data_IF_677307908364
#
_entry.id   IF_677307908364
#
_cell.length_a   1.000
_cell.length_b   1.000
_cell.length_c   1.000
_cell.angle_alpha   90.00
_cell.angle_beta   90.00
_cell.angle_gamma   90.00
#
_symmetry.space_group_name_H-M   'P 1'
#
loop_
_entity.id
_entity.type
_entity.pdbx_description
1 polymer ?
#
# COMPACT_ATOMS: atom_id res chain seq x y z
N UNK A 1 13.69 3.62 -23.49
CA UNK A 1 13.65 5.40 -23.25
C UNK A 1 12.56 5.62 -22.15
N UNK A 2 11.04 4.91 -22.36
CA UNK A 2 10.37 5.31 -21.26
C UNK A 2 10.72 5.05 -19.94
N UNK A 3 10.91 3.96 -19.61
CA UNK A 3 11.70 3.29 -18.26
C UNK A 3 12.51 3.74 -17.48
N UNK A 4 13.46 4.66 -18.05
CA UNK A 4 14.52 5.75 -17.74
C UNK A 4 13.70 6.60 -17.14
N UNK A 5 12.78 7.52 -17.72
CA UNK A 5 12.16 8.72 -17.59
C UNK A 5 11.29 8.08 -16.07
N UNK A 6 10.64 7.05 -16.38
CA UNK A 6 9.58 6.73 -15.14
C UNK A 6 10.45 7.03 -13.53
N UNK A 7 12.04 5.99 -13.96
CA UNK A 7 12.96 5.64 -12.80
C UNK A 7 13.47 7.35 -12.41
N UNK A 8 13.58 8.18 -13.23
CA UNK A 8 14.27 9.63 -12.57
C UNK A 8 12.96 10.20 -12.11
N UNK A 9 11.57 10.47 -12.30
CA UNK A 9 10.33 10.56 -11.91
C UNK A 9 10.54 10.30 -10.29
N UNK A 10 10.24 9.04 -10.67
CA UNK A 10 10.30 8.05 -9.32
C UNK A 10 11.07 7.89 -8.19
N UNK A 11 12.54 8.34 -8.57
CA UNK A 11 13.57 8.47 -7.86
C UNK A 11 13.02 10.40 -7.04
N UNK A 12 12.78 10.72 -8.21
CA UNK A 12 12.34 12.37 -7.43
C UNK A 12 11.42 12.69 -6.63
N UNK A 13 10.24 11.59 -6.43
CA UNK A 13 8.83 11.11 -6.07
C UNK A 13 9.36 10.74 -4.42
N UNK A 14 10.26 9.50 -4.49
CA UNK A 14 11.21 9.23 -3.17
C UNK A 14 12.04 10.13 -2.50
N UNK A 15 12.92 11.20 -3.10
CA UNK A 15 13.30 12.17 -2.56
C UNK A 15 11.98 13.17 -1.99
N UNK A 16 11.20 13.70 -2.21
CA UNK A 16 9.94 14.25 -1.97
C UNK A 16 9.37 13.42 -0.77
N UNK A 17 9.23 12.55 -0.65
CA UNK A 17 8.64 11.83 0.39
C UNK A 17 9.79 11.75 1.51
N UNK A 18 10.97 11.28 1.33
CA UNK A 18 11.95 11.43 2.21
C UNK A 18 11.94 12.61 3.29
N UNK A 19 11.84 14.21 2.13
CA UNK A 19 11.93 15.16 2.97
C UNK A 19 10.30 15.50 3.70
N UNK A 20 9.58 15.12 3.17
CA UNK A 20 8.36 15.31 4.20
C UNK A 20 8.39 14.30 5.28
N UNK A 21 8.93 13.26 5.37
CA UNK A 21 8.69 12.64 6.29
C UNK A 21 10.04 13.37 7.65
N UNK A 22 11.20 13.61 6.92
CA UNK A 22 11.99 13.64 7.78
C UNK A 22 11.50 15.37 8.46
N UNK A 23 10.71 15.84 7.63
CA UNK A 23 10.06 17.83 8.26
C UNK A 23 8.70 17.60 8.86
N UNK A 24 8.27 16.33 8.54
CA UNK A 24 6.72 16.54 8.88
C UNK A 24 5.62 17.89 7.56
N UNK A 25 6.10 17.48 6.72
CA UNK A 25 5.63 18.81 5.47
C UNK A 25 4.74 18.47 4.42
N UNK A 26 3.36 18.34 4.85
CA UNK A 26 2.34 17.91 4.08
C UNK A 26 2.77 17.47 2.68
N UNK A 27 2.83 19.26 1.96
CA UNK A 27 3.40 19.71 0.77
C UNK A 27 4.44 19.00 -0.03
N UNK A 28 5.37 18.26 0.71
CA UNK A 28 6.39 17.42 0.26
C UNK A 28 5.76 15.91 0.00
N UNK A 29 4.72 15.46 0.50
CA UNK A 29 4.10 14.28 0.47
C UNK A 29 3.35 14.64 -1.04
N UNK A 30 2.76 15.84 -1.27
CA UNK A 30 1.49 15.81 -2.16
C UNK A 30 2.70 15.96 -3.50
N UNK A 31 3.60 16.35 -3.61
CA UNK A 31 4.58 16.60 -4.27
C UNK A 31 5.13 15.39 -4.59
N UNK A 32 5.32 14.32 -4.26
CA UNK A 32 6.23 13.21 -4.55
C UNK A 32 5.00 12.31 -4.82
N UNK A 33 3.60 12.63 -4.55
CA UNK A 33 2.50 12.04 -5.20
C UNK A 33 2.57 12.00 -6.86
N UNK A 34 2.82 13.55 -6.71
CA UNK A 34 2.71 14.41 -8.08
C UNK A 34 3.80 13.87 -9.35
N UNK A 35 5.16 13.34 -8.83
CA UNK A 35 5.63 12.55 -8.94
C UNK A 35 6.22 10.98 -9.41
N UNK A 36 5.38 10.04 -8.53
CA UNK A 36 4.77 9.35 -8.41
C UNK A 36 3.60 8.89 -9.54
N UNK A 37 2.96 9.74 -9.62
CA UNK A 37 1.42 9.56 -10.92
C UNK A 37 2.35 9.79 -12.40
N UNK A 38 3.30 10.88 -12.45
CA UNK A 38 3.65 11.23 -13.54
C UNK A 38 4.87 9.96 -13.94
N UNK A 39 5.78 9.14 -13.05
CA UNK A 39 6.23 7.96 -13.51
C UNK A 39 5.33 6.63 -13.65
N UNK A 40 4.45 6.78 -13.53
CA UNK A 40 2.70 5.77 -13.81
C UNK A 40 2.67 5.81 -15.05
N UNK A 41 2.28 7.34 -15.90
CA UNK A 41 1.73 7.91 -16.21
C UNK A 41 2.77 7.41 -17.81
N UNK A 42 4.30 7.95 -17.45
CA UNK A 42 5.04 7.51 -18.77
C UNK A 42 5.53 5.93 -18.83
N UNK A 43 5.34 5.43 -17.47
CA UNK A 43 5.60 3.94 -18.01
C UNK A 43 4.70 3.21 -17.38
N UNK A 44 3.28 2.73 -17.37
CA UNK A 44 2.57 2.16 -16.56
C UNK A 44 2.78 1.21 -16.24
N UNK A 45 3.73 0.25 -16.98
CA UNK A 45 4.19 -1.28 -16.32
C UNK A 45 5.44 -1.04 -14.92
N UNK A 46 5.71 0.21 -14.63
CA UNK A 46 6.09 0.74 -13.30
C UNK A 46 5.68 0.71 -12.14
N UNK A 47 5.16 -0.31 -11.74
CA UNK A 47 4.31 -0.78 -10.28
C UNK A 47 4.44 -0.04 -9.01
N UNK A 48 6.07 -0.35 -9.65
CA UNK A 48 6.33 0.49 -7.63
C UNK A 48 5.88 1.88 -7.77
N UNK A 49 5.83 3.19 -8.61
CA UNK A 49 5.59 3.70 -8.54
C UNK A 49 3.99 4.38 -7.77
N UNK A 50 3.27 3.09 -8.34
CA UNK A 50 1.62 3.30 -8.15
C UNK A 50 1.37 2.74 -6.39
N UNK A 51 2.25 1.70 -6.27
CA UNK A 51 2.61 1.05 -5.50
C UNK A 51 3.34 2.12 -3.84
N UNK A 52 3.84 2.81 -4.29
CA UNK A 52 4.34 3.81 -3.10
C UNK A 52 3.42 5.05 -3.45
N UNK A 53 2.94 5.36 -4.30
CA UNK A 53 1.50 6.47 -4.01
C UNK A 53 0.69 6.09 -3.23
N UNK A 54 0.21 5.07 -3.37
CA UNK A 54 -0.99 4.35 -2.32
C UNK A 54 -0.38 3.99 -1.17
N UNK A 55 0.57 4.01 -0.77
CA UNK A 55 0.96 3.94 0.55
C UNK A 55 0.99 5.38 1.33
N UNK A 56 1.76 6.14 0.07
CA UNK A 56 1.86 7.49 0.79
C UNK A 56 0.63 8.28 1.07
N UNK A 57 -0.53 8.28 0.16
CA UNK A 57 -1.72 8.47 0.01
C UNK A 57 -2.71 8.12 1.40
N UNK A 58 -2.37 6.55 1.54
CA UNK A 58 -3.20 6.19 3.15
C UNK A 58 -2.35 6.72 4.27
N UNK A 59 -1.13 6.50 4.32
CA UNK A 59 -0.22 6.24 5.46
C UNK A 59 0.31 8.20 6.22
N UNK A 60 0.64 8.59 5.11
CA UNK A 60 0.66 9.85 5.85
C UNK A 60 -0.07 11.20 5.03
N UNK A 61 -0.92 11.17 4.44
CA UNK A 61 -2.25 11.75 4.10
C UNK A 61 -3.51 11.58 4.61
N UNK A 62 -3.60 9.84 5.13
CA UNK A 62 -5.16 9.80 5.44
C UNK A 62 -6.38 9.48 4.38
N UNK A 63 -6.11 9.46 3.14
CA UNK A 63 -6.63 9.52 1.73
C UNK A 63 -6.68 8.01 1.32
N UNK A 64 -6.93 7.69 2.53
CA UNK A 64 -7.71 6.16 2.66
C UNK A 64 -8.60 4.99 1.02
N UNK A 65 -9.43 5.93 0.43
CA UNK A 65 -10.25 5.59 -0.47
C UNK A 65 -9.60 5.85 -1.54
N UNK A 66 -8.55 6.86 -2.16
CA UNK A 66 -7.40 6.57 -3.03
C UNK A 66 -6.47 6.33 -2.85
N UNK A 67 -5.90 5.44 -2.29
CA UNK A 67 -4.51 4.63 -1.56
C UNK A 67 -5.11 3.16 -2.08
N UNK A 68 -6.09 2.75 -1.46
CA UNK A 68 -7.34 1.56 -2.00
C UNK A 68 -7.23 1.39 -3.02
N UNK A 69 -8.21 2.54 -4.24
CA UNK A 69 -7.95 2.42 -5.61
C UNK A 69 -6.65 2.77 -6.19
N UNK A 70 -5.59 2.88 -5.56
CA UNK A 70 -4.35 2.58 -6.72
C UNK A 70 -3.86 0.61 -6.26
N UNK A 71 -4.34 0.56 -4.73
CA UNK A 71 -4.03 -1.06 -5.00
C UNK A 71 -4.71 -2.33 -5.50
N UNK A 72 -6.19 -1.97 -5.55
CA UNK A 72 -7.01 -2.25 -6.52
C UNK A 72 -6.53 -2.50 -7.98
N UNK A 73 -6.32 -1.79 -8.45
CA UNK A 73 -5.77 -1.17 -9.81
C UNK A 73 -4.35 -2.05 -10.43
N UNK A 74 -3.09 -2.48 -8.88
CA UNK A 74 -2.35 -3.26 -8.86
C UNK A 74 -2.99 -4.60 -9.03
N UNK A 75 -3.62 -5.30 -7.99
CA UNK A 75 -4.23 -6.51 -8.23
C UNK A 75 -5.07 -6.71 -8.87
N UNK A 76 -5.60 -5.92 -9.75
CA UNK A 76 -6.45 -5.94 -11.05
C UNK A 76 -5.57 -6.49 -12.63
N UNK A 77 -4.25 -6.23 -11.96
CA UNK A 77 -2.88 -6.23 -13.38
C UNK A 77 -2.17 -7.52 -12.94
N UNK A 78 -2.27 -8.17 -11.32
CA UNK A 78 -1.46 -8.97 -11.00
C UNK A 78 -1.89 -9.26 -9.11
N UNK A 79 -3.21 -10.11 -9.30
CA UNK A 79 -3.80 -10.48 -8.26
C UNK A 79 -2.55 -11.15 -6.77
N UNK A 80 -1.44 -11.30 -7.46
CA UNK A 80 -0.49 -12.27 -6.84
C UNK A 80 0.80 -11.50 -6.06
N UNK A 81 0.35 -10.10 -5.96
CA UNK A 81 1.56 -8.68 -6.03
C UNK A 81 1.08 -8.53 -4.32
N UNK A 82 2.18 -9.16 -3.41
CA UNK A 82 1.78 -9.34 -2.33
C UNK A 82 2.24 -8.18 -1.43
N UNK A 83 2.77 -6.98 -1.48
CA UNK A 83 2.68 -5.56 -0.98
C UNK A 83 1.74 -4.85 -1.52
N UNK A 84 0.71 -5.30 -2.56
CA UNK A 84 -0.20 -4.57 -2.75
C UNK A 84 -1.62 -5.12 -1.74
N UNK A 85 -1.46 -6.37 -1.27
CA UNK A 85 -2.07 -7.06 -0.30
C UNK A 85 -1.97 -6.92 0.96
N UNK A 86 -0.92 -6.85 1.27
CA UNK A 86 -0.38 -6.59 2.41
C UNK A 86 -1.06 -4.89 3.05
N UNK A 87 -0.34 -4.15 1.84
CA UNK A 87 -0.85 -2.27 1.89
C UNK A 87 -2.37 -2.13 1.97
N UNK A 88 -3.22 -2.88 1.25
CA UNK A 88 -4.45 -2.57 1.00
C UNK A 88 -5.01 -2.89 1.98
N UNK A 89 -4.97 -4.41 2.50
CA UNK A 89 -5.57 -4.91 3.96
C UNK A 89 -5.22 -4.18 5.18
N UNK A 90 -3.98 -3.08 5.14
CA UNK A 90 -3.78 -2.80 6.33
C UNK A 90 -4.79 -0.99 6.26
N UNK A 91 -5.02 -0.62 4.88
CA UNK A 91 -6.25 0.39 4.75
C UNK A 91 -7.47 -0.06 4.86
N UNK A 92 -7.87 -1.02 4.69
CA UNK A 92 -9.22 -1.87 5.03
C UNK A 92 -9.28 -1.95 6.19
N UNK A 93 -8.25 -2.25 7.75
CA UNK A 93 -8.34 -2.17 8.98
C UNK A 93 -8.61 -0.92 9.30
N UNK A 94 -7.26 0.12 8.79
CA UNK A 94 -7.89 1.55 9.44
C UNK A 94 -8.74 2.21 9.08
N UNK A 95 -9.54 1.75 8.02
CA UNK A 95 -10.91 1.87 7.92
C UNK A 95 -12.39 1.25 8.12
N UNK A 96 -11.80 0.32 9.28
CA UNK A 96 -12.53 -0.54 10.04
C UNK A 96 -13.43 -1.36 9.35
N UNK A 97 -13.12 -1.68 8.03
CA UNK A 97 -13.45 -2.76 6.89
C UNK A 97 -12.53 -4.04 7.25
N UNK A 98 -12.84 -4.66 8.58
CA UNK A 98 -12.01 -5.64 9.06
C UNK A 98 -12.17 -7.29 8.30
N UNK A 99 -13.48 -7.38 7.76
CA UNK A 99 -13.53 -8.59 6.88
C UNK A 99 -12.61 -8.51 5.56
N UNK A 100 -12.68 -7.41 5.41
CA UNK A 100 -11.92 -7.07 3.98
C UNK A 100 -10.31 -7.06 4.30
N UNK A 101 -9.72 -6.64 5.36
CA UNK A 101 -8.49 -6.71 6.12
C UNK A 101 -7.93 -8.30 6.22
N UNK A 102 -8.94 -8.83 7.11
CA UNK A 102 -8.52 -10.34 6.92
C UNK A 102 -8.19 -11.29 6.15
N UNK A 103 -9.32 -11.00 4.85
CA UNK A 103 -8.59 -11.48 3.61
C UNK A 103 -7.73 -11.28 2.71
N UNK A 104 -7.18 -9.61 2.57
CA UNK A 104 -6.41 -9.54 1.89
C UNK A 104 -5.02 -9.63 2.83
N UNK A 105 -4.86 -10.08 4.18
CA UNK A 105 -4.00 -10.86 5.03
C UNK A 105 -3.39 -11.91 4.69
N UNK A 106 -4.33 -13.05 4.91
CA UNK A 106 -5.05 -14.40 4.48
C UNK A 106 -4.16 -14.70 2.85
N UNK A 107 -4.60 -13.86 2.40
CA UNK A 107 -4.56 -13.92 0.70
C UNK A 107 -2.71 -13.39 0.78
N UNK A 108 -2.06 -12.77 1.28
CA UNK A 108 -1.04 -12.31 1.42
C UNK A 108 0.16 -13.08 2.64
N UNK A 109 -0.48 -14.23 3.06
CA UNK A 109 0.42 -15.00 4.04
C UNK A 109 0.34 -16.31 3.16
N UNK A 110 -0.65 -16.54 2.07
CA UNK A 110 -0.53 -18.00 1.83
C UNK A 110 0.26 -17.62 0.40
N UNK A 111 0.61 -16.40 -0.04
CA UNK A 111 1.59 -16.03 -1.23
C UNK A 111 3.01 -15.45 -1.09
N UNK A 112 3.15 -15.33 0.24
CA UNK A 112 4.43 -14.63 0.55
C UNK A 112 4.88 -16.15 0.87
N UNK A 113 6.58 -15.55 1.34
CA UNK A 113 7.24 -16.51 2.22
C UNK A 113 7.72 -16.06 3.79
N UNK A 114 7.55 -16.59 5.12
CA UNK A 114 7.69 -16.99 6.04
C UNK A 114 9.04 -15.78 6.37
N UNK A 115 10.32 -15.44 5.00
CA UNK A 115 11.17 -14.56 5.41
C UNK A 115 11.00 -13.14 4.93
N UNK A 116 9.73 -13.07 4.58
CA UNK A 116 9.33 -11.35 4.48
C UNK A 116 9.18 -10.61 5.81
N UNK A 117 10.12 -9.88 5.32
CA UNK A 117 9.73 -8.47 6.70
C UNK A 117 8.74 -7.92 7.79
N UNK A 118 7.28 -8.42 6.15
CA UNK A 118 5.67 -8.35 6.44
C UNK A 118 5.22 -9.46 7.17
N UNK A 119 5.93 -10.38 6.75
CA UNK A 119 5.23 -11.85 7.66
C UNK A 119 4.87 -11.70 8.82
N UNK A 120 5.48 -11.37 10.14
CA UNK A 120 5.12 -11.50 11.44
C UNK A 120 3.84 -10.47 11.74
N UNK A 121 4.14 -8.96 11.04
CA UNK A 121 2.69 -8.40 11.19
C UNK A 121 1.44 -8.52 10.42
N UNK A 122 1.50 -9.85 9.61
CA UNK A 122 0.47 -9.92 8.70
C UNK A 122 -0.30 -11.03 9.99
N UNK A 123 0.59 -12.40 10.36
CA UNK A 123 0.35 -12.96 11.70
C UNK A 123 -0.16 -12.43 12.33
N UNK A 124 0.40 -11.45 13.17
CA UNK A 124 -0.21 -10.62 14.22
C UNK A 124 -1.80 -9.92 13.85
N UNK A 125 -2.04 -9.37 12.82
CA UNK A 125 -3.33 -8.80 12.11
C UNK A 125 -4.40 -9.97 12.10
N UNK A 126 -3.96 -11.03 11.03
CA UNK A 126 -4.80 -11.90 11.39
C UNK A 126 -5.59 -12.51 12.69
N UNK A 127 -4.71 -12.70 13.20
CA UNK A 127 -4.63 -13.16 14.74
C UNK A 127 -5.81 -12.57 15.70
N UNK A 128 -6.07 -11.13 15.30
CA UNK A 128 -6.35 -9.98 16.03
C UNK A 128 -7.44 -10.25 15.44
N UNK A 129 -7.89 -9.70 14.15
CA UNK A 129 -8.88 -9.70 13.57
C UNK A 129 -9.67 -10.67 13.72
N UNK A 130 -9.56 -11.95 13.80
CA UNK A 130 -9.89 -13.54 14.10
C UNK A 130 -10.39 -13.20 15.36
N UNK A 131 -10.25 -12.98 16.47
CA UNK A 131 -10.24 -12.31 17.68
C UNK A 131 -11.72 -11.96 17.82
N UNK A 132 -11.88 -10.48 16.95
CA UNK A 132 -12.63 -9.84 17.15
C UNK A 132 -13.71 -10.23 16.55
N UNK A 133 -13.95 -11.29 15.85
CA UNK A 133 -14.93 -11.54 14.83
C UNK A 133 -15.66 -12.74 16.08
N UNK A 134 -14.58 -13.85 16.48
CA UNK A 134 -15.32 -14.60 17.68
C UNK A 134 -15.98 -13.86 18.88
N UNK A 135 -15.76 -12.90 19.03
CA UNK A 135 -16.48 -11.94 20.37
C UNK A 135 -17.77 -11.26 19.93
N UNK A 136 -18.07 -11.35 18.81
CA UNK A 136 -19.44 -10.93 18.14
C UNK A 136 -20.08 -12.13 18.21
N UNK A 137 -19.54 -13.28 17.76
CA UNK A 137 -20.67 -14.49 17.85
C UNK A 137 -21.04 -15.38 19.17
N UNK A 138 -20.14 -14.32 20.21
CA UNK A 138 -20.84 -14.97 21.67
C UNK A 138 -21.84 -14.03 22.35
N UNK A 139 -22.48 -12.93 21.40
CA UNK A 139 -22.92 -11.53 22.46
C UNK A 139 -24.38 -11.49 21.07
#
# INVERSE_FOLDING_TARGET
MRFVWAWLLYTWGGLHRYFGIQNSIAREFERAIHYFSRAYEVDPTFRAARLHRGILLGRELGRIDEAIADFDALLAEDPTYTLALFNRGIMWMENGRYPEALQDMEAYLTQSDASDENWPDAQRIVRLLQSLDNDKEED
#
